data_IF_481266408352
#
_entry.id   IF_481266408352
#
_cell.length_a   1.000
_cell.length_b   1.000
_cell.length_c   1.000
_cell.angle_alpha   90.00
_cell.angle_beta   90.00
_cell.angle_gamma   90.00
#
_symmetry.space_group_name_H-M   'P 1'
#
loop_
_entity.id
_entity.type
_entity.pdbx_description
1 polymer ?
#
# COMPACT_ATOMS: atom_id res chain seq x y z
N UNK A 1 -1.42 -25.27 14.22
CA UNK A 1 -2.52 -23.50 14.43
C UNK A 1 -3.38 -23.75 13.89
N UNK A 2 -3.16 -23.03 12.15
CA UNK A 2 -4.57 -22.94 11.56
C UNK A 2 -5.53 -24.06 11.27
N UNK A 3 -5.30 -25.11 11.29
CA UNK A 3 -5.89 -26.29 11.14
C UNK A 3 -6.60 -26.46 12.40
N UNK A 4 -6.11 -26.33 13.74
CA UNK A 4 -7.01 -26.44 15.14
C UNK A 4 -8.04 -25.30 15.25
N UNK A 5 -7.01 -24.04 14.42
CA UNK A 5 -8.59 -23.00 14.75
C UNK A 5 -9.87 -23.60 13.98
N UNK A 6 -9.67 -24.01 12.33
CA UNK A 6 -10.97 -24.12 11.74
C UNK A 6 -11.71 -25.35 12.49
N UNK A 7 -10.82 -26.25 12.87
CA UNK A 7 -11.12 -27.59 13.97
C UNK A 7 -12.32 -26.83 15.11
N UNK A 8 -11.42 -26.40 15.58
CA UNK A 8 -12.15 -25.43 16.56
C UNK A 8 -13.37 -24.71 16.57
N UNK A 9 -13.59 -23.88 15.27
CA UNK A 9 -14.73 -23.13 15.13
C UNK A 9 -15.66 -24.32 14.19
N UNK A 10 -15.36 -25.26 13.49
CA UNK A 10 -16.40 -26.43 12.91
C UNK A 10 -17.06 -26.78 14.27
N UNK A 11 -16.92 -27.18 15.29
CA UNK A 11 -17.68 -27.90 16.60
C UNK A 11 -18.53 -26.90 16.72
N UNK A 12 -18.13 -25.73 16.73
CA UNK A 12 -19.74 -24.98 17.27
C UNK A 12 -20.58 -24.47 15.71
N UNK A 13 -19.95 -25.47 14.70
CA UNK A 13 -20.80 -24.81 13.69
C UNK A 13 -20.67 -23.51 12.89
N UNK A 14 -19.61 -22.91 13.72
CA UNK A 14 -19.16 -21.58 13.03
C UNK A 14 -18.96 -21.34 11.82
N UNK A 15 -17.99 -22.26 10.99
CA UNK A 15 -17.60 -22.09 9.92
C UNK A 15 -19.13 -21.96 8.51
N UNK A 16 -19.93 -22.74 8.84
CA UNK A 16 -21.12 -22.73 7.72
C UNK A 16 -21.61 -20.76 8.16
N UNK A 17 -21.33 -20.49 9.07
CA UNK A 17 -22.09 -19.14 9.52
C UNK A 17 -21.39 -17.90 8.91
N UNK A 18 -19.55 -18.21 9.03
CA UNK A 18 -19.05 -17.42 8.45
C UNK A 18 -18.95 -17.50 6.68
N UNK A 19 -19.31 -18.59 6.14
CA UNK A 19 -19.47 -18.59 4.91
C UNK A 19 -20.97 -17.88 4.26
N UNK A 20 -21.75 -17.80 5.25
CA UNK A 20 -23.28 -17.19 5.00
C UNK A 20 -23.20 -16.03 5.29
N UNK A 21 -22.35 -15.60 6.40
CA UNK A 21 -22.68 -14.22 6.42
C UNK A 21 -20.88 -13.42 6.69
N UNK A 22 -20.50 -13.57 6.02
CA UNK A 22 -18.81 -13.13 5.61
C UNK A 22 -18.69 -11.54 5.89
N UNK A 23 -19.45 -10.55 5.57
CA UNK A 23 -19.41 -9.09 5.86
C UNK A 23 -19.54 -9.34 7.68
N UNK A 24 -20.81 -9.57 8.02
CA UNK A 24 -21.02 -9.23 9.18
C UNK A 24 -19.96 -10.28 10.72
N UNK A 25 -19.27 -11.45 9.80
CA UNK A 25 -18.34 -12.24 10.72
C UNK A 25 -16.90 -11.38 10.41
N UNK A 26 -17.07 -10.84 9.13
CA UNK A 26 -15.51 -9.59 9.10
C UNK A 26 -14.99 -9.05 10.12
N UNK A 27 -16.18 -8.75 10.87
CA UNK A 27 -15.75 -7.40 12.02
C UNK A 27 -15.01 -8.65 13.36
N UNK A 28 -15.42 -9.82 13.62
CA UNK A 28 -14.90 -10.68 14.47
C UNK A 28 -13.12 -10.86 14.26
N UNK A 29 -12.91 -10.99 13.52
CA UNK A 29 -11.41 -10.83 12.70
C UNK A 29 -10.97 -9.72 12.07
N UNK A 30 -10.95 -8.70 12.29
CA UNK A 30 -10.24 -7.35 11.33
C UNK A 30 -11.01 -6.14 12.52
N UNK A 31 -10.95 -5.12 12.40
CA UNK A 31 -10.77 -3.89 13.07
C UNK A 31 -12.03 -3.06 12.56
N UNK A 32 -13.41 -2.80 13.15
CA UNK A 32 -14.28 -2.27 12.25
C UNK A 32 -14.70 -1.38 11.27
N UNK A 33 -15.36 -0.61 10.82
CA UNK A 33 -15.26 -0.44 9.82
C UNK A 33 -15.13 1.68 10.56
N UNK A 34 -15.06 1.43 11.29
CA UNK A 34 -14.32 3.27 12.35
C UNK A 34 -12.83 3.83 12.00
N UNK A 35 -12.23 3.01 11.69
CA UNK A 35 -10.89 2.91 11.07
C UNK A 35 -10.12 3.24 10.15
N UNK A 36 -10.93 3.52 9.11
CA UNK A 36 -10.65 3.20 7.76
C UNK A 36 -8.83 4.08 7.60
N UNK A 37 -8.22 3.29 6.78
CA UNK A 37 -7.17 4.35 6.64
C UNK A 37 -7.07 5.67 5.41
N UNK A 38 -7.02 6.73 5.90
CA UNK A 38 -6.92 7.66 5.14
C UNK A 38 -5.51 7.63 4.68
N UNK A 39 -5.13 9.12 3.45
CA UNK A 39 -4.42 9.40 3.05
C UNK A 39 -3.13 10.14 4.00
N UNK A 40 -3.50 10.68 5.01
CA UNK A 40 -2.58 11.48 6.05
C UNK A 40 -2.24 10.62 6.61
N UNK A 41 -2.50 9.07 7.25
CA UNK A 41 -2.17 8.12 7.37
C UNK A 41 -1.00 7.70 7.06
N UNK A 42 -0.95 7.22 5.71
CA UNK A 42 0.13 6.73 5.04
C UNK A 42 0.95 7.38 5.08
N UNK A 43 0.88 8.93 4.54
CA UNK A 43 1.95 10.29 4.48
C UNK A 43 2.52 10.18 5.88
N UNK A 44 1.95 10.64 7.09
CA UNK A 44 2.35 10.68 7.99
C UNK A 44 3.66 9.48 8.89
N UNK A 45 3.61 8.23 8.25
CA UNK A 45 4.02 7.02 8.88
C UNK A 45 5.59 6.67 7.37
N UNK A 46 5.59 7.72 6.43
CA UNK A 46 6.54 7.37 5.69
C UNK A 46 7.86 8.07 6.28
N UNK A 47 8.98 7.36 6.16
CA UNK A 47 10.26 7.45 6.26
C UNK A 47 10.92 7.59 5.84
N UNK A 48 11.08 8.48 4.69
CA UNK A 48 12.22 8.56 3.63
C UNK A 48 13.63 8.54 3.92
N UNK A 49 14.73 7.65 2.93
CA UNK A 49 15.92 7.95 3.14
C UNK A 49 16.04 8.68 1.96
N UNK A 50 16.54 10.32 2.48
CA UNK A 50 16.88 11.35 1.39
C UNK A 50 17.82 11.39 1.00
N UNK A 51 18.28 11.72 -0.03
CA UNK A 51 20.04 12.44 -0.32
C UNK A 51 20.23 13.89 0.06
N UNK A 52 21.22 14.51 -0.12
CA UNK A 52 21.63 15.67 0.87
C UNK A 52 20.35 16.80 0.23
N UNK A 53 20.07 17.50 1.07
CA UNK A 53 19.80 18.55 1.09
C UNK A 53 20.26 19.59 -0.09
N UNK A 54 19.29 20.31 -0.81
CA UNK A 54 20.08 21.08 -1.65
C UNK A 54 20.29 20.41 -3.23
N UNK A 55 20.49 18.78 -3.34
CA UNK A 55 21.07 18.44 -4.69
C UNK A 55 19.73 18.18 -5.26
N UNK A 56 19.69 17.93 -7.08
CA UNK A 56 19.19 17.60 -7.69
C UNK A 56 18.46 16.03 -7.30
N UNK A 57 19.16 15.54 -6.76
CA UNK A 57 18.51 14.40 -6.69
C UNK A 57 17.31 14.70 -5.42
N UNK A 58 17.70 15.00 -4.23
CA UNK A 58 16.76 15.58 -3.50
C UNK A 58 15.46 16.57 -3.97
N UNK A 59 15.70 17.41 -4.56
CA UNK A 59 14.74 18.06 -5.53
C UNK A 59 13.73 16.83 -6.16
N UNK A 60 14.02 15.77 -6.72
CA UNK A 60 13.67 14.64 -7.46
C UNK A 60 12.94 13.74 -6.54
N UNK A 61 13.19 13.48 -5.18
CA UNK A 61 12.96 12.92 -4.01
C UNK A 61 11.46 13.37 -3.64
N UNK A 62 11.65 14.50 -3.19
CA UNK A 62 10.71 15.31 -2.83
C UNK A 62 9.57 15.43 -3.47
N UNK A 63 9.82 15.48 -4.98
CA UNK A 63 8.83 15.67 -6.14
C UNK A 63 8.19 14.49 -6.13
N UNK A 64 8.97 12.97 -5.96
CA UNK A 64 8.15 11.81 -5.96
C UNK A 64 7.25 11.82 -5.02
N UNK A 65 7.43 12.49 -3.67
CA UNK A 65 6.76 11.91 -2.50
C UNK A 65 5.29 12.96 -2.63
N UNK A 66 5.58 14.45 -3.16
CA UNK A 66 4.76 15.15 -3.18
C UNK A 66 3.89 14.37 -4.29
N UNK A 67 3.77 13.83 -5.21
CA UNK A 67 3.41 12.93 -6.69
C UNK A 67 2.60 12.06 -5.66
N UNK A 68 3.14 11.12 -4.92
CA UNK A 68 2.51 10.10 -3.98
C UNK A 68 1.46 10.74 -2.89
N UNK A 69 1.80 11.75 -2.41
CA UNK A 69 0.88 12.48 -1.73
C UNK A 69 -0.60 12.98 -2.38
N UNK A 70 -0.56 13.49 -3.68
CA UNK A 70 -1.25 13.81 -4.48
C UNK A 70 -2.06 13.19 -5.04
N UNK A 71 -1.75 11.44 -5.18
CA UNK A 71 -2.02 10.51 -5.72
C UNK A 71 -2.86 9.59 -4.23
N UNK A 72 -2.42 9.48 -3.61
CA UNK A 72 -3.33 9.35 -2.34
C UNK A 72 -4.71 9.84 -2.27
N UNK A 73 -4.74 11.31 -2.05
CA UNK A 73 -5.87 12.27 -1.97
C UNK A 73 -6.72 12.30 -2.95
N UNK A 74 -6.21 12.54 -4.50
CA UNK A 74 -6.95 11.94 -5.38
C UNK A 74 -7.91 10.44 -5.43
N UNK A 75 -7.43 9.50 -4.71
CA UNK A 75 -7.79 8.10 -4.39
C UNK A 75 -8.88 8.49 -3.05
N UNK A 76 -9.14 9.42 -2.17
CA UNK A 76 -9.70 9.99 -1.24
C UNK A 76 -10.62 10.55 -1.60
N UNK A 77 -10.33 11.81 -3.05
CA UNK A 77 -11.65 12.52 -3.12
C UNK A 77 -12.58 11.99 -4.35
N UNK A 78 -11.63 11.12 -5.06
CA UNK A 78 -12.76 10.17 -6.21
C UNK A 78 -13.75 9.28 -5.42
N UNK A 79 -14.58 10.33 -5.09
CA UNK A 79 -16.14 9.34 -4.67
C UNK A 79 -16.11 8.62 -5.70
N UNK A 80 -16.61 6.99 -5.34
CA UNK A 80 -16.76 5.98 -6.11
C UNK A 80 -18.04 6.16 -6.82
N UNK A 81 -17.93 6.18 -7.76
CA UNK A 81 -19.21 6.53 -9.24
C UNK A 81 -19.02 5.03 -9.78
N UNK A 82 -17.46 3.95 -9.53
CA UNK A 82 -17.47 3.05 -9.91
C UNK A 82 -17.61 2.23 -8.86
N UNK A 83 -18.68 1.43 -8.94
CA UNK A 83 -19.08 0.24 -7.72
C UNK A 83 -17.99 -0.98 -8.26
N UNK A 84 -16.97 -0.57 -9.07
CA UNK A 84 -15.87 -2.03 -9.62
C UNK A 84 -15.48 -2.08 -7.99
N UNK A 85 -15.77 -3.61 -7.85
CA UNK A 85 -14.97 -4.37 -6.73
C UNK A 85 -13.38 -4.24 -6.98
N UNK A 86 -12.91 -3.86 -8.06
CA UNK A 86 -11.11 -3.63 -8.38
C UNK A 86 -11.05 -2.18 -7.96
N UNK A 87 -12.09 -0.92 -7.65
CA UNK A 87 -11.52 0.30 -7.59
C UNK A 87 -9.99 0.27 -6.56
N UNK A 88 -9.30 1.39 -7.00
CA UNK A 88 -8.24 1.35 -6.18
C UNK A 88 -8.39 2.39 -5.09
N UNK A 89 -8.14 2.20 -3.76
CA UNK A 89 -8.44 3.04 -2.83
C UNK A 89 -7.17 3.02 -1.75
N UNK A 90 -7.09 4.25 -0.84
CA UNK A 90 -6.07 4.22 0.24
C UNK A 90 -5.95 2.95 0.98
N UNK A 91 -6.56 2.37 1.38
CA UNK A 91 -6.54 0.73 1.99
C UNK A 91 -5.85 0.06 1.33
N UNK A 92 -6.32 -0.10 0.28
CA UNK A 92 -6.18 -1.35 -1.36
C UNK A 92 -3.92 -1.03 -1.18
N UNK A 93 -4.00 0.29 -1.04
CA UNK A 93 -2.08 0.96 -1.29
C UNK A 93 -1.63 0.72 0.01
N UNK A 94 -1.84 1.01 1.15
CA UNK A 94 -1.55 0.33 2.10
C UNK A 94 -1.20 -1.02 2.54
N UNK A 95 -2.40 -1.94 1.69
CA UNK A 95 -2.32 -3.17 1.74
C UNK A 95 -1.02 -3.94 0.85
N UNK A 96 -1.09 -3.05 -0.12
CA UNK A 96 0.12 -3.44 -1.23
C UNK A 96 1.49 -3.06 -0.09
N UNK A 97 1.47 -1.90 0.40
CA UNK A 97 2.65 -1.83 0.41
C UNK A 97 3.22 -2.56 1.77
N UNK A 98 2.46 -3.16 2.81
CA UNK A 98 2.74 -3.37 3.78
C UNK A 98 2.00 -5.19 4.39
N UNK A 99 1.07 -5.56 3.55
CA UNK A 99 0.13 -7.10 3.55
C UNK A 99 -1.13 -6.72 4.67
N UNK A 100 -1.29 -4.82 5.19
CA UNK A 100 -3.00 -4.81 5.69
C UNK A 100 -3.30 -3.62 5.41
N UNK A 101 -4.90 -3.58 5.16
CA UNK A 101 -5.92 -2.70 4.54
C UNK A 101 -6.33 -1.66 6.05
N UNK A 102 -5.51 -2.21 6.88
CA UNK A 102 -6.43 -1.56 8.60
C UNK A 102 -5.55 -0.55 9.24
N UNK A 103 -4.96 0.58 9.80
CA UNK A 103 -4.58 1.04 10.69
C UNK A 103 -4.34 -0.10 11.93
N UNK A 104 -3.33 0.38 12.44
CA UNK A 104 -2.90 -0.55 13.58
C UNK A 104 -3.63 -0.97 15.08
N UNK A 105 -4.11 -1.82 15.45
CA UNK A 105 -5.20 -1.51 16.65
C UNK A 105 -4.52 -1.22 18.08
N UNK A 106 -3.44 -1.61 18.18
CA UNK A 106 -2.24 -1.20 19.38
C UNK A 106 -1.78 0.45 19.10
N UNK A 107 -2.38 1.89 20.10
CA UNK A 107 -1.38 2.93 19.82
C UNK A 107 -0.29 2.66 20.12
N UNK A 108 0.77 1.76 20.27
CA UNK A 108 2.28 1.70 20.24
C UNK A 108 2.52 1.34 19.17
N UNK A 109 1.95 0.35 18.41
CA UNK A 109 2.04 -0.14 17.15
C UNK A 109 2.04 0.71 16.25
N UNK A 110 0.95 1.84 16.39
CA UNK A 110 0.64 2.93 15.57
C UNK A 110 1.47 3.88 14.92
N UNK A 111 2.28 4.32 16.60
CA UNK A 111 3.55 5.45 17.00
C UNK A 111 4.49 4.61 16.09
N UNK A 112 5.14 3.39 16.70
CA UNK A 112 6.44 2.60 16.13
C UNK A 112 6.31 2.40 13.93
N UNK A 113 4.69 2.36 13.42
CA UNK A 113 4.83 2.39 12.39
C UNK A 113 5.66 3.10 11.08
N UNK A 114 6.12 2.05 10.45
CA UNK A 114 6.94 3.02 9.66
C UNK A 114 7.09 2.88 8.12
N UNK A 115 6.64 3.37 7.25
CA UNK A 115 7.30 2.62 5.69
C UNK A 115 8.33 3.60 5.15
N UNK A 116 9.10 2.59 5.40
CA UNK A 116 10.60 2.76 4.53
C UNK A 116 11.08 3.21 3.22
N UNK A 117 10.97 4.54 2.87
CA UNK A 117 11.09 5.15 1.56
C UNK A 117 11.95 5.08 0.98
N UNK A 118 12.68 4.47 -0.26
CA UNK A 118 13.96 4.39 -1.17
C UNK A 118 14.17 4.35 -2.49
N UNK A 119 14.79 5.76 -2.91
CA UNK A 119 14.68 5.95 -4.50
C UNK A 119 15.81 5.50 -5.04
N UNK A 120 15.98 4.78 -6.45
CA UNK A 120 16.40 4.27 -7.29
C UNK A 120 17.01 5.43 -8.24
N UNK A 121 18.52 5.91 -8.24
CA UNK A 121 18.74 6.84 -8.86
C UNK A 121 19.54 6.73 -9.82
N UNK A 122 19.42 4.95 -10.11
CA UNK A 122 20.91 4.07 -11.06
C UNK A 122 20.22 2.98 -11.98
N UNK A 123 18.66 3.38 -12.15
CA UNK A 123 18.24 2.02 -12.75
C UNK A 123 18.73 2.68 -14.34
N UNK A 124 18.84 3.63 -14.78
CA UNK A 124 19.21 3.12 -16.06
C UNK A 124 20.80 3.23 -16.06
N UNK A 125 21.58 3.30 -15.29
CA UNK A 125 23.10 2.64 -15.25
C UNK A 125 23.24 1.13 -15.27
N UNK A 126 22.11 0.19 -14.85
CA UNK A 126 21.92 -0.83 -14.50
C UNK A 126 21.12 -1.52 -15.52
N UNK A 127 20.42 -1.01 -16.36
CA UNK A 127 19.51 -1.64 -17.27
C UNK A 127 19.64 -0.35 -18.25
N UNK A 128 20.70 -0.41 -19.35
CA UNK A 128 20.41 0.86 -20.39
C UNK A 128 19.29 0.22 -21.12
N UNK A 129 18.39 1.65 -21.92
CA UNK A 129 17.01 1.63 -22.75
C UNK A 129 16.25 0.94 -22.34
N UNK A 130 15.87 0.63 -21.01
CA UNK A 130 14.04 0.67 -20.54
C UNK A 130 13.47 1.56 -20.37
N UNK A 131 12.20 1.54 -20.72
CA UNK A 131 11.05 2.48 -20.96
C UNK A 131 10.86 2.55 -19.73
N UNK A 132 10.38 1.81 -18.59
CA UNK A 132 9.91 1.80 -17.10
C UNK A 132 9.99 1.19 -16.31
N UNK A 133 10.38 1.20 -15.23
CA UNK A 133 10.44 0.72 -13.95
C UNK A 133 9.13 0.84 -13.28
N UNK A 134 9.00 -0.47 -12.20
CA UNK A 134 7.56 -0.37 -11.86
C UNK A 134 8.53 -0.24 -9.95
N UNK A 135 7.57 0.88 -9.05
CA UNK A 135 8.20 0.71 -7.56
C UNK A 135 8.02 -0.70 -7.02
N UNK A 136 9.06 -0.82 -6.49
CA UNK A 136 9.50 -2.26 -5.51
C UNK A 136 8.93 -2.02 -4.05
N UNK A 137 8.27 -3.10 -3.87
CA UNK A 137 7.44 -3.17 -2.21
C UNK A 137 8.06 -4.31 -1.83
N UNK A 138 8.38 -4.22 -0.40
CA UNK A 138 8.68 -5.43 0.63
C UNK A 138 7.70 -4.94 1.57
N UNK A 139 6.53 -5.65 1.43
CA UNK A 139 5.27 -5.81 2.71
C UNK A 139 5.94 -6.45 4.35
N UNK A 140 6.94 -7.46 4.42
CA UNK A 140 7.69 -7.77 5.22
C UNK A 140 8.60 -6.84 5.70
N UNK A 141 9.22 -5.47 5.00
CA UNK A 141 9.84 -5.23 5.63
C UNK A 141 9.62 -3.57 5.67
N UNK A 142 8.47 -3.42 5.11
CA UNK A 142 7.53 -2.14 5.47
C UNK A 142 7.99 -1.05 4.46
N UNK A 143 8.75 -1.80 3.64
CA UNK A 143 9.44 -0.76 2.42
C UNK A 143 8.95 -1.10 0.80
N UNK A 144 9.54 0.74 0.19
CA UNK A 144 9.32 0.66 -1.38
C UNK A 144 10.09 1.54 -1.34
N UNK A 145 10.49 0.89 -2.94
CA UNK A 145 11.50 1.47 -3.75
C UNK A 145 10.84 2.48 -5.16
N UNK A 146 11.11 3.81 -5.10
CA UNK A 146 10.59 4.57 -6.43
C UNK A 146 12.12 4.84 -7.22
N UNK A 147 11.78 4.15 -8.57
CA UNK A 147 12.55 4.46 -9.61
C UNK A 147 12.38 5.98 -10.32
N UNK A 148 13.36 6.93 -9.85
CA UNK A 148 13.36 8.23 -9.80
C UNK A 148 13.38 8.65 -11.20
N UNK A 149 13.55 8.13 -12.26
CA UNK A 149 13.68 8.12 -13.81
C UNK A 149 12.59 8.22 -14.12
N UNK A 150 11.56 7.43 -13.60
CA UNK A 150 10.12 7.16 -13.87
C UNK A 150 8.93 7.77 -13.45
N UNK A 151 9.18 8.42 -12.15
CA UNK A 151 8.08 8.97 -11.22
C UNK A 151 8.38 10.40 -11.15
N UNK A 152 9.07 11.14 -12.03
CA UNK A 152 9.03 12.70 -11.80
C UNK A 152 7.71 13.18 -11.68
N UNK A 153 7.08 12.99 -13.64
CA UNK A 153 6.10 13.81 -13.82
C UNK A 153 4.53 12.79 -13.21
N UNK A 154 3.87 13.54 -12.98
CA UNK A 154 2.47 12.68 -12.14
C UNK A 154 1.50 11.87 -12.87
N UNK A 155 1.31 12.19 -13.90
CA UNK A 155 0.63 11.36 -15.38
C UNK A 155 1.85 10.26 -14.92
N UNK A 156 2.68 9.85 -15.14
CA UNK A 156 3.40 8.96 -15.40
C UNK A 156 3.69 8.41 -13.85
N UNK A 157 3.76 8.86 -13.12
CA UNK A 157 3.98 8.52 -11.76
C UNK A 157 2.18 7.26 -11.39
N UNK A 158 1.35 8.14 -11.58
CA UNK A 158 -0.09 7.80 -11.15
C UNK A 158 -0.36 6.91 -12.16
N UNK A 159 -0.01 6.89 -13.63
CA UNK A 159 -0.02 5.20 -14.20
C UNK A 159 0.93 4.39 -13.80
N UNK A 160 1.96 4.86 -13.73
CA UNK A 160 2.90 3.48 -12.84
C UNK A 160 2.31 3.12 -11.77
N UNK A 161 2.35 3.43 -10.68
CA UNK A 161 2.04 3.12 -9.27
C UNK A 161 0.34 2.04 -9.41
N UNK A 162 -0.48 2.87 -10.54
CA UNK A 162 -2.06 2.30 -10.63
C UNK A 162 -1.39 0.70 -10.85
N UNK A 163 -1.00 0.79 -12.42
CA UNK A 163 -0.50 -0.38 -12.53
C UNK A 163 0.05 -1.81 -11.85
N UNK A 164 1.52 -1.08 -11.01
CA UNK A 164 2.04 -1.63 -10.05
C UNK A 164 0.93 -2.05 -8.87
N UNK A 165 -0.10 -1.09 -8.24
CA UNK A 165 -0.66 -2.04 -7.64
C UNK A 165 -1.96 -2.66 -7.87
N UNK A 166 -2.51 -2.55 -8.86
CA UNK A 166 -4.18 -3.39 -10.08
C UNK A 166 -2.52 -4.84 -9.93
N UNK A 167 -1.27 -5.42 -10.62
CA UNK A 167 -0.71 -6.18 -10.68
C UNK A 167 0.08 -6.86 -9.79
N UNK A 168 0.26 -6.01 -8.60
CA UNK A 168 1.62 -6.44 -7.77
C UNK A 168 0.54 -6.38 -5.94
N UNK A 169 -0.34 -6.62 -6.12
CA UNK A 169 -1.22 -6.30 -4.55
C UNK A 169 -2.26 -7.89 -4.48
N UNK A 170 -2.09 -8.62 -6.12
CA UNK A 170 -2.76 -9.90 -5.60
C UNK A 170 -1.79 -10.57 -4.93
N UNK A 171 -2.12 -11.45 -3.88
CA UNK A 171 -1.63 -12.73 -3.17
C UNK A 171 -1.96 -13.59 -4.22
N UNK A 172 -1.36 -14.27 -5.56
CA UNK A 172 -1.58 -15.51 -6.20
C UNK A 172 -0.60 -16.31 -5.27
N UNK A 173 -1.80 -17.41 -5.08
CA UNK A 173 -1.71 -18.81 -4.84
C UNK A 173 -0.48 -19.23 -5.43
N UNK A 174 1.25 -19.09 -5.36
CA UNK A 174 2.28 -20.34 -5.68
C UNK A 174 2.02 -21.76 -5.33
#
# INVERSE_FOLDING_TARGET
MLRQLREGLQLYGFIGVMERNRELCRGFFVAGDDDKVDSNYIVSNLAPTMSESGSQKHARETQILNNFQDFLQELEDGTTEDDAADALSVPRVLQWLTGQSHRHLLLSERENFKIKVHFDHTCMERIPNHTICFPLVSACAQSITFPTAHCVHYSEFKENMTAAIKCGAGFYRI
#
